data_IF_677448178506
#
_entry.id   IF_677448178506
#
_cell.length_a   1.000
_cell.length_b   1.000
_cell.length_c   1.000
_cell.angle_alpha   90.00
_cell.angle_beta   90.00
_cell.angle_gamma   90.00
#
_symmetry.space_group_name_H-M   'P 1'
#
loop_
_entity.id
_entity.type
_entity.pdbx_description
1 polymer ?
#
# COMPACT_ATOMS: atom_id res chain seq x y z
N UNK A 1 -26.51 5.65 -17.67
CA UNK A 1 -26.51 4.58 -17.44
C UNK A 1 -24.97 5.07 -15.74
N UNK A 2 -26.30 4.60 -14.70
CA UNK A 2 -25.24 5.35 -13.88
C UNK A 2 -24.50 3.96 -13.10
N UNK A 3 -23.02 3.76 -13.19
CA UNK A 3 -22.28 2.88 -12.71
C UNK A 3 -22.63 3.03 -10.91
N UNK A 4 -22.99 2.34 -10.44
CA UNK A 4 -23.19 2.07 -9.18
C UNK A 4 -21.57 2.30 -8.29
N UNK A 5 -21.34 3.30 -8.32
CA UNK A 5 -19.90 3.41 -7.35
C UNK A 5 -19.40 3.13 -6.10
N UNK A 6 -20.28 2.07 -5.65
CA UNK A 6 -20.31 1.59 -4.55
C UNK A 6 -19.65 -0.35 -4.66
N UNK A 7 -18.40 -0.05 -4.94
CA UNK A 7 -17.46 -1.21 -4.93
C UNK A 7 -16.66 -1.54 -4.39
N UNK A 8 -16.09 -1.77 -3.42
CA UNK A 8 -14.56 -2.13 -2.99
C UNK A 8 -13.44 -1.79 -3.15
N UNK A 9 -12.46 -1.05 -3.22
CA UNK A 9 -11.11 -2.03 -3.72
C UNK A 9 -11.28 -3.44 -4.02
N UNK A 10 -11.07 -3.85 -5.07
CA UNK A 10 -10.72 -4.80 -5.56
C UNK A 10 -9.77 -5.45 -4.75
N UNK A 11 -9.64 -6.60 -4.17
CA UNK A 11 -9.06 -7.40 -3.33
C UNK A 11 -7.46 -6.97 -3.41
N UNK A 12 -7.07 -6.32 -3.24
CA UNK A 12 -5.29 -5.88 -3.04
C UNK A 12 -4.65 -6.39 -1.89
N UNK A 13 -3.95 -7.41 -2.42
CA UNK A 13 -3.41 -7.90 -1.32
C UNK A 13 -1.61 -8.35 -1.63
N UNK A 14 -0.96 -7.73 -0.44
CA UNK A 14 0.35 -7.46 -1.08
C UNK A 14 1.17 -8.26 0.34
N UNK A 15 2.17 -9.15 -0.03
CA UNK A 15 2.91 -10.25 0.99
C UNK A 15 1.71 -10.54 1.94
N UNK A 16 0.53 -11.21 1.67
CA UNK A 16 0.17 -11.59 2.96
C UNK A 16 -0.93 -10.70 3.43
N UNK A 17 -1.06 -9.23 3.09
CA UNK A 17 -1.57 -8.42 3.79
C UNK A 17 -2.59 -7.51 2.63
N UNK A 18 -3.78 -7.41 3.16
CA UNK A 18 -4.81 -6.54 2.34
C UNK A 18 -4.55 -5.37 2.45
N UNK A 19 -4.86 -4.26 1.02
CA UNK A 19 -4.31 -3.19 0.81
C UNK A 19 -6.07 -2.37 0.36
N UNK A 20 -6.75 -1.50 2.09
CA UNK A 20 -8.00 -1.01 1.65
C UNK A 20 -6.97 0.49 1.52
N UNK A 21 -6.46 0.80 1.82
CA UNK A 21 -6.27 2.06 1.18
C UNK A 21 -4.68 2.29 1.06
N UNK A 22 -4.81 2.88 -0.42
CA UNK A 22 -3.13 3.28 -0.42
C UNK A 22 -2.43 4.20 0.26
N UNK A 23 -2.79 5.09 1.09
CA UNK A 23 -2.25 6.33 1.41
C UNK A 23 -1.84 5.85 3.08
N UNK A 24 -2.63 4.94 3.76
CA UNK A 24 -2.73 4.36 4.97
C UNK A 24 -2.20 3.03 5.64
N UNK A 25 -2.31 1.94 4.94
CA UNK A 25 -1.67 0.92 4.95
C UNK A 25 -0.55 0.43 4.34
N UNK A 26 0.25 1.66 3.40
CA UNK A 26 1.72 1.27 3.27
C UNK A 26 2.44 1.08 4.36
N UNK A 27 2.37 1.39 5.59
CA UNK A 27 3.27 0.83 6.28
C UNK A 27 2.99 -0.69 7.13
N UNK A 28 1.85 -1.02 6.86
CA UNK A 28 1.79 -2.51 7.00
C UNK A 28 2.49 -3.35 6.24
N UNK A 29 2.22 -2.99 4.65
CA UNK A 29 2.80 -3.32 3.71
C UNK A 29 4.16 -3.60 4.16
N UNK A 30 4.78 -2.34 4.10
CA UNK A 30 6.62 -2.18 4.63
C UNK A 30 7.04 -3.32 5.73
N UNK A 31 6.39 -3.12 6.64
CA UNK A 31 6.57 -4.27 7.82
C UNK A 31 6.74 -5.79 7.41
N UNK A 32 5.30 -5.89 7.02
CA UNK A 32 4.91 -7.58 5.73
C UNK A 32 6.09 -7.77 4.76
N UNK A 33 6.34 -6.89 4.03
CA UNK A 33 7.54 -6.75 2.97
C UNK A 33 9.26 -7.12 4.02
N UNK A 34 9.50 -6.44 4.93
CA UNK A 34 10.42 -6.80 5.56
C UNK A 34 10.50 -8.23 6.32
N UNK A 35 9.78 -8.71 6.67
CA UNK A 35 9.53 -10.37 7.38
C UNK A 35 9.61 -11.22 6.51
N UNK A 36 9.61 -11.20 4.92
CA UNK A 36 9.82 -11.98 3.77
C UNK A 36 11.17 -12.01 4.42
N UNK A 37 11.63 -13.86 3.99
CA UNK A 37 12.59 -14.39 4.40
C UNK A 37 13.77 -14.12 3.33
N UNK A 38 13.74 -13.55 2.43
CA UNK A 38 14.97 -12.84 1.07
C UNK A 38 15.26 -11.47 1.26
N UNK A 39 13.77 -11.07 1.81
CA UNK A 39 14.43 -9.61 1.90
C UNK A 39 15.32 -8.55 1.82
N UNK A 40 16.51 -9.23 2.48
CA UNK A 40 17.86 -8.58 2.23
C UNK A 40 18.67 -8.69 1.22
N UNK A 41 18.21 -9.50 0.54
CA UNK A 41 18.72 -9.70 -1.06
C UNK A 41 17.58 -8.55 -2.21
N UNK A 42 16.89 -8.12 -1.18
CA UNK A 42 15.78 -7.25 -2.35
C UNK A 42 16.02 -5.76 -1.42
N UNK A 43 16.26 -5.73 -0.29
CA UNK A 43 16.43 -4.37 0.36
C UNK A 43 16.31 -2.89 -0.33
N UNK A 44 17.24 -3.06 -1.22
CA UNK A 44 17.72 -1.76 -2.05
C UNK A 44 16.09 -1.27 -2.94
N UNK A 45 15.69 -2.45 -3.68
CA UNK A 45 14.78 -2.59 -4.27
C UNK A 45 13.64 -1.97 -3.58
N UNK A 46 12.77 -2.95 -2.50
CA UNK A 46 11.58 -1.67 -1.32
C UNK A 46 11.83 -0.34 -1.50
N UNK A 47 13.28 -0.45 -0.17
CA UNK A 47 13.45 1.09 0.06
C UNK A 47 13.28 2.01 -1.23
N UNK A 48 13.83 1.88 -2.15
CA UNK A 48 13.65 2.75 -3.33
C UNK A 48 11.97 3.03 -3.82
N UNK A 49 11.55 1.60 -3.67
CA UNK A 49 9.73 1.72 -3.93
C UNK A 49 9.20 2.38 -2.69
N UNK A 50 9.58 2.33 -1.49
CA UNK A 50 8.50 3.26 -0.39
C UNK A 50 9.05 4.62 -0.19
N UNK A 51 10.52 4.35 -0.72
CA UNK A 51 10.62 6.26 -1.01
C UNK A 51 9.75 6.67 -2.06
N UNK A 52 9.78 6.31 -2.95
CA UNK A 52 9.05 7.19 -3.96
C UNK A 52 7.59 6.96 -3.63
N UNK A 53 6.81 5.88 -2.58
CA UNK A 53 5.48 6.02 -2.50
C UNK A 53 5.37 7.11 -1.68
N UNK A 54 6.37 7.48 -0.90
CA UNK A 54 6.28 8.22 0.38
C UNK A 54 6.53 9.65 -0.24
N UNK A 55 7.13 9.40 -1.26
CA UNK A 55 7.37 11.04 -2.32
C UNK A 55 6.30 11.73 -2.77
N UNK A 56 5.26 10.35 -3.15
CA UNK A 56 3.65 10.47 -4.37
C UNK A 56 2.69 10.73 -2.78
N UNK A 57 2.77 10.20 -2.13
CA UNK A 57 2.02 10.67 -0.81
C UNK A 57 1.61 11.68 -0.53
N UNK A 58 3.34 12.82 -0.45
CA UNK A 58 2.97 14.11 0.12
C UNK A 58 3.08 15.21 -0.22
N UNK A 59 2.37 14.68 -1.83
CA UNK A 59 1.59 15.72 -2.52
C UNK A 59 0.07 15.82 -2.11
N UNK A 60 -0.44 15.11 -1.15
CA UNK A 60 -1.96 14.92 -0.77
C UNK A 60 -1.54 15.69 1.07
N UNK A 61 -0.49 16.04 1.42
CA UNK A 61 -0.17 16.57 2.77
C UNK A 61 -0.35 18.18 3.29
N UNK A 62 -1.66 18.23 3.38
CA UNK A 62 -1.80 19.73 4.25
C UNK A 62 -2.16 20.11 5.28
N UNK A 63 -1.59 20.80 6.00
CA UNK A 63 -0.77 21.43 7.16
C UNK A 63 -0.57 19.99 8.41
N UNK A 64 0.05 19.20 7.84
CA UNK A 64 0.42 17.71 8.82
C UNK A 64 -0.65 16.97 8.44
N UNK A 65 -1.42 17.11 7.69
CA UNK A 65 -2.32 15.68 8.05
C UNK A 65 -2.75 15.92 6.43
N UNK A 66 -3.41 14.35 5.90
CA UNK A 66 -4.04 14.07 4.20
C UNK A 66 -5.22 15.08 4.09
N UNK A 67 -5.53 15.20 3.33
CA UNK A 67 -6.34 15.94 2.41
C UNK A 67 -7.49 15.33 2.52
N UNK A 68 -8.60 15.65 2.73
CA UNK A 68 -9.94 14.25 2.73
C UNK A 68 -10.73 13.44 1.67
N UNK A 69 -9.62 13.74 0.56
CA UNK A 69 -10.07 13.48 -0.69
C UNK A 69 -8.91 12.44 -1.26
N UNK A 70 -8.26 12.31 -0.82
CA UNK A 70 -6.86 11.76 -0.93
C UNK A 70 -6.98 10.46 -0.73
N UNK A 71 -7.51 9.81 0.01
CA UNK A 71 -7.91 8.23 0.18
C UNK A 71 -9.05 8.08 -1.46
N UNK A 72 -10.31 8.65 -1.89
CA UNK A 72 -11.10 8.34 -2.48
C UNK A 72 -10.00 8.65 -4.03
N UNK A 73 -9.30 9.95 -4.25
CA UNK A 73 -8.69 10.32 -5.40
C UNK A 73 -8.25 9.00 -5.64
N UNK A 74 -7.12 8.32 -4.63
CA UNK A 74 -5.83 7.28 -4.79
C UNK A 74 -6.97 6.31 -5.13
N UNK A 75 -7.58 5.49 -4.49
CA UNK A 75 -8.28 4.22 -4.38
C UNK A 75 -9.15 4.62 -6.07
N UNK A 76 -9.70 5.41 -6.28
CA UNK A 76 -10.33 5.38 -7.51
C UNK A 76 -9.28 5.20 -8.49
N UNK A 77 -7.99 6.07 -8.45
CA UNK A 77 -7.15 5.92 -9.54
C UNK A 77 -6.68 4.41 -9.57
N UNK A 78 -6.33 4.04 -8.58
CA UNK A 78 -5.43 2.01 -8.45
C UNK A 78 -7.11 1.52 -9.82
N UNK A 79 -8.33 1.79 -9.01
CA UNK A 79 -9.62 0.78 -9.75
C UNK A 79 -9.51 1.19 -11.29
N UNK A 80 -9.01 2.44 -11.56
CA UNK A 80 -9.13 3.06 -13.41
C UNK A 80 -7.49 2.74 -13.91
N UNK A 81 -6.80 2.14 -13.09
CA UNK A 81 -5.38 2.47 -13.36
C UNK A 81 -5.37 1.85 -14.74
N UNK A 82 -5.66 0.27 -14.65
CA UNK A 82 -5.27 -0.18 -16.54
C UNK A 82 -6.05 0.85 -17.69
N UNK A 83 -7.17 1.50 -17.40
CA UNK A 83 -8.33 2.24 -17.87
C UNK A 83 -7.08 3.34 -18.48
N UNK A 84 -6.63 4.05 -17.28
CA UNK A 84 -5.74 5.03 -17.06
C UNK A 84 -4.32 4.80 -17.78
N UNK A 85 -4.15 3.89 -17.82
CA UNK A 85 -2.82 3.10 -18.37
C UNK A 85 -2.90 2.96 -20.54
N UNK A 86 -4.12 2.65 -20.61
CA UNK A 86 -4.78 2.45 -21.78
C UNK A 86 -4.62 3.77 -22.79
N UNK A 87 -5.53 4.91 -21.84
CA UNK A 87 -6.01 5.99 -22.21
C UNK A 87 -4.25 6.97 -22.64
N UNK A 88 -2.96 7.06 -21.43
CA UNK A 88 -2.10 7.50 -21.70
C UNK A 88 -0.71 7.26 -22.61
N UNK A 89 -1.19 5.86 -23.06
CA UNK A 89 -0.42 4.95 -23.79
C UNK A 89 -1.04 6.02 -25.09
N UNK A 90 -1.69 6.06 -25.32
CA UNK A 90 -2.46 6.50 -26.65
C UNK A 90 -2.15 8.44 -26.71
N UNK A 91 -1.90 9.01 -26.18
CA UNK A 91 -2.28 10.19 -25.84
C UNK A 91 -1.12 11.25 -25.82
N UNK A 92 -1.08 12.45 -25.62
CA UNK A 92 0.91 12.92 -25.11
C UNK A 92 1.25 13.01 -23.54
N UNK A 93 1.94 12.77 -23.37
CA UNK A 93 2.94 12.72 -21.92
C UNK A 93 2.23 13.58 -21.15
N UNK A 94 1.90 14.80 -21.51
CA UNK A 94 1.82 16.46 -20.37
C UNK A 94 -0.11 16.14 -20.50
N UNK A 95 -0.22 15.07 -20.82
CA UNK A 95 -2.34 14.99 -20.78
C UNK A 95 -2.60 14.19 -19.61
N UNK A 96 -1.81 13.71 -18.76
CA UNK A 96 -2.60 12.57 -17.92
C UNK A 96 -2.81 13.09 -17.00
N UNK A 97 -3.41 14.59 -16.36
CA UNK A 97 -4.54 14.85 -15.76
C UNK A 97 -5.70 14.91 -16.41
N UNK A 98 -5.38 15.36 -17.29
CA UNK A 98 -6.54 15.51 -18.42
C UNK A 98 -7.20 14.27 -19.09
N UNK A 99 -6.34 13.39 -19.19
CA UNK A 99 -7.43 11.96 -18.99
C UNK A 99 -7.90 11.47 -17.76
N UNK A 100 -7.06 11.51 -16.73
CA UNK A 100 -7.59 11.09 -15.48
C UNK A 100 -9.09 11.68 -15.26
N UNK A 101 -9.29 12.77 -15.40
CA UNK A 101 -10.54 14.09 -15.41
C UNK A 101 -11.63 13.81 -16.03
N UNK A 102 -11.14 13.30 -17.32
CA UNK A 102 -12.38 12.80 -18.50
C UNK A 102 -12.98 11.70 -17.72
N UNK A 103 -11.85 10.76 -16.93
CA UNK A 103 -12.44 9.12 -16.26
C UNK A 103 -14.35 9.02 -16.19
N UNK A 104 -15.17 8.48 -16.58
CA UNK A 104 -16.70 8.42 -15.91
C UNK A 104 -16.36 8.19 -14.74
N UNK A 105 -16.75 8.95 -13.33
CA UNK A 105 -16.80 8.79 -11.94
C UNK A 105 -15.85 9.79 -11.72
N UNK A 106 -14.63 10.27 -12.18
CA UNK A 106 -13.79 11.16 -11.70
C UNK A 106 -14.47 12.21 -11.99
N UNK A 107 -15.04 13.01 -10.35
CA UNK A 107 -15.46 14.53 -9.87
C UNK A 107 -14.68 15.17 -8.31
N UNK A 108 -13.03 14.96 -8.81
CA UNK A 108 -12.88 15.80 -7.14
C UNK A 108 -11.84 16.89 -8.09
N UNK A 109 -11.87 17.78 -7.14
CA UNK A 109 -10.91 18.91 -7.40
C UNK A 109 -9.90 18.89 -7.01
N UNK A 110 -8.97 17.82 -7.39
CA UNK A 110 -7.01 17.36 -7.30
C UNK A 110 -6.47 18.49 -8.29
N UNK A 111 -5.61 18.95 -7.54
CA UNK A 111 -4.26 19.61 -8.56
C UNK A 111 -3.87 18.60 -9.74
N UNK A 112 -3.28 19.13 -11.01
CA UNK A 112 -2.78 18.48 -11.81
C UNK A 112 -1.39 17.43 -11.19
N UNK A 113 -0.77 18.37 -10.51
CA UNK A 113 0.36 17.49 -9.56
C UNK A 113 -0.37 16.71 -8.87
N UNK A 114 -1.08 16.71 -8.10
CA UNK A 114 -2.10 15.82 -6.85
C UNK A 114 -1.98 14.37 -8.08
N UNK A 115 -3.09 14.90 -8.85
CA UNK A 115 -3.64 13.61 -9.67
C UNK A 115 -2.42 12.73 -10.38
N UNK A 116 -1.13 13.31 -11.06
CA UNK A 116 0.05 12.42 -11.41
C UNK A 116 0.70 12.07 -10.18
N UNK A 117 1.00 12.66 -9.11
CA UNK A 117 1.39 11.96 -8.08
C UNK A 117 0.44 10.86 -7.36
N UNK A 118 -0.65 10.44 -7.34
CA UNK A 118 -1.51 9.76 -7.22
C UNK A 118 -1.50 8.47 -8.23
N UNK A 119 -1.34 9.14 -9.44
CA UNK A 119 -0.78 7.57 -10.14
C UNK A 119 0.72 7.13 -9.99
N UNK A 120 1.36 8.08 -9.88
CA UNK A 120 2.77 7.15 -9.26
C UNK A 120 2.62 7.05 -8.24
N UNK A 121 1.71 6.97 -7.26
CA UNK A 121 1.84 6.42 -6.08
C UNK A 121 1.17 4.85 -6.45
N UNK A 122 -0.03 4.56 -7.49
CA UNK A 122 -0.20 3.60 -8.15
C UNK A 122 0.77 2.61 -8.48
N UNK A 123 1.78 3.29 -9.35
CA UNK A 123 2.09 2.50 -9.88
C UNK A 123 3.51 1.79 -9.25
N UNK A 124 3.74 2.98 -8.16
CA UNK A 124 4.70 2.30 -7.01
C UNK A 124 4.34 1.14 -5.85
N UNK A 125 2.82 1.09 -6.04
CA UNK A 125 2.14 0.21 -4.92
C UNK A 125 2.62 -1.34 -5.99
N UNK A 126 2.14 -0.86 -7.27
CA UNK A 126 2.31 -2.00 -8.16
C UNK A 126 3.56 -2.96 -8.26
N UNK A 127 4.72 -1.85 -8.30
CA UNK A 127 6.04 -2.75 -8.32
C UNK A 127 6.65 -3.23 -6.63
N UNK A 128 5.65 -2.51 -5.82
CA UNK A 128 5.98 -3.49 -4.54
C UNK A 128 5.08 -4.75 -4.41
N UNK A 129 3.50 -4.65 -4.99
CA UNK A 129 2.74 -5.67 -5.04
C UNK A 129 3.16 -7.07 -6.13
N UNK A 130 4.01 -6.53 -7.05
CA UNK A 130 4.55 -7.70 -7.89
C UNK A 130 5.84 -8.34 -7.23
N UNK A 131 6.89 -7.86 -6.99
CA UNK A 131 8.12 -8.09 -6.48
C UNK A 131 7.47 -8.90 -5.13
N UNK A 132 7.03 -8.19 -4.44
CA UNK A 132 6.66 -8.90 -2.81
C UNK A 132 5.49 -9.78 -2.96
N UNK A 133 4.48 -9.99 -4.00
CA UNK A 133 3.97 -11.54 -4.14
C UNK A 133 4.79 -12.45 -4.45
N UNK A 134 5.78 -12.17 -5.39
CA UNK A 134 6.53 -13.23 -5.28
C UNK A 134 7.57 -13.77 -4.45
N UNK A 135 7.87 -13.04 -3.85
CA UNK A 135 8.97 -13.24 -2.87
C UNK A 135 7.80 -14.22 -1.27
N UNK A 136 6.62 -13.68 -1.23
CA UNK A 136 5.49 -14.93 -0.40
C UNK A 136 4.88 -15.66 -1.37
N UNK A 137 4.86 -15.80 -2.45
CA UNK A 137 4.52 -17.57 -3.06
C UNK A 137 5.26 -18.42 -3.06
N UNK A 138 7.06 -17.43 -3.15
CA UNK A 138 7.77 -18.21 -2.80
C UNK A 138 7.71 -19.40 -1.40
N UNK A 139 7.85 -18.43 -0.46
CA UNK A 139 7.18 -19.04 0.75
C UNK A 139 6.19 -20.02 0.67
N UNK A 140 4.99 -19.91 0.84
CA UNK A 140 3.92 -20.82 0.34
C UNK A 140 4.64 -21.77 -0.04
N UNK A 141 4.52 -22.02 -0.93
CA UNK A 141 5.51 -22.73 -1.99
C UNK A 141 6.10 -23.75 -1.29
N UNK A 142 6.80 -23.61 -0.11
CA UNK A 142 8.28 -24.00 0.61
C UNK A 142 7.12 -24.34 1.88
N UNK A 143 6.26 -23.79 2.37
CA UNK A 143 5.36 -24.15 3.13
C UNK A 143 4.25 -25.70 3.24
N UNK A 144 3.78 -25.75 1.17
CA UNK A 144 3.46 -26.85 0.85
C UNK A 144 4.07 -28.71 1.34
N UNK A 145 5.23 -28.12 1.46
CA UNK A 145 6.00 -29.69 1.86
C UNK A 145 5.16 -30.06 3.24
N UNK A 146 5.94 -29.11 4.24
CA UNK A 146 5.39 -29.52 5.58
C UNK A 146 5.41 -28.30 6.34
N UNK A 147 4.29 -27.13 7.15
CA UNK A 147 4.45 -26.18 7.46
C UNK A 147 4.28 -26.24 8.31
N UNK A 148 4.97 -26.97 9.41
CA UNK A 148 4.95 -27.53 10.82
C UNK A 148 6.23 -27.48 10.80
N UNK A 149 6.68 -28.54 10.18
CA UNK A 149 8.38 -28.53 10.17
C UNK A 149 9.52 -27.11 9.83
N UNK A 150 8.00 -26.66 8.64
CA UNK A 150 8.85 -25.21 7.84
C UNK A 150 9.10 -24.00 9.01
N UNK A 151 8.07 -24.10 9.97
CA UNK A 151 7.88 -23.42 10.65
C UNK A 151 8.87 -23.38 11.96
N UNK A 152 9.23 -24.63 12.48
CA UNK A 152 10.42 -24.89 13.21
C UNK A 152 11.63 -24.63 12.68
N UNK A 153 11.88 -25.31 11.51
CA UNK A 153 12.90 -24.57 11.41
C UNK A 153 13.35 -23.07 11.05
N UNK A 154 12.31 -22.66 10.25
CA UNK A 154 12.53 -20.74 10.61
C UNK A 154 12.70 -20.54 12.14
N UNK A 155 12.62 -20.88 13.14
CA UNK A 155 12.36 -20.58 14.44
C UNK A 155 13.70 -21.38 14.64
N UNK A 156 13.99 -22.31 14.97
CA UNK A 156 15.18 -23.28 15.05
C UNK A 156 16.79 -23.42 14.44
N UNK A 157 16.37 -22.69 13.05
CA UNK A 157 17.19 -23.09 12.49
C UNK A 157 17.13 -22.15 11.13
N UNK A 158 17.24 -20.91 11.03
CA UNK A 158 17.28 -20.16 9.89
C UNK A 158 18.31 -20.55 8.74
N UNK A 159 19.08 -21.11 8.70
CA UNK A 159 20.07 -21.20 7.73
C UNK A 159 19.68 -22.20 6.67
N UNK A 160 18.68 -23.20 7.47
CA UNK A 160 18.36 -24.37 6.71
C UNK A 160 16.87 -24.18 6.23
N UNK A 161 16.80 -23.03 6.81
CA UNK A 161 15.17 -22.65 6.14
C UNK A 161 15.20 -21.56 4.70
N UNK A 162 16.49 -20.96 5.03
CA UNK A 162 17.02 -20.24 3.89
C UNK A 162 17.38 -21.10 2.85
N UNK A 163 18.08 -22.06 3.09
CA UNK A 163 18.75 -23.02 2.01
C UNK A 163 17.48 -23.19 1.30
N UNK A 164 16.66 -23.62 2.00
CA UNK A 164 15.37 -24.32 1.16
C UNK A 164 14.56 -23.27 0.21
N UNK A 165 14.30 -22.12 0.75
CA UNK A 165 13.58 -21.22 0.28
C UNK A 165 14.85 -20.97 -1.59
N UNK A 166 15.88 -21.07 -1.08
CA UNK A 166 17.07 -20.77 -1.97
C UNK A 166 16.94 -21.64 -3.39
N UNK A 167 16.93 -22.69 -2.99
CA UNK A 167 16.66 -24.13 -3.78
C UNK A 167 15.49 -24.43 -4.54
N UNK A 168 13.66 -23.61 -3.98
CA UNK A 168 13.08 -23.18 -4.42
C UNK A 168 12.84 -21.95 -5.42
N UNK A 169 13.55 -21.23 -5.07
CA UNK A 169 13.81 -19.70 -5.82
C UNK A 169 14.58 -20.61 -7.17
N UNK A 170 15.33 -21.44 -6.85
CA UNK A 170 16.60 -21.78 -8.43
C UNK A 170 15.51 -22.82 -9.13
N UNK A 171 14.31 -23.53 -8.83
CA UNK A 171 13.34 -24.12 -9.57
C UNK A 171 12.45 -22.91 -9.99
N UNK A 172 11.62 -22.06 -9.57
CA UNK A 172 11.26 -21.27 -9.90
C UNK A 172 12.14 -19.58 -10.67
N UNK A 173 13.21 -20.09 -11.15
CA UNK A 173 13.54 -19.13 -11.37
C UNK A 173 13.40 -17.83 -12.84
N UNK A 174 12.68 -18.65 -13.41
CA UNK A 174 11.56 -18.04 -14.36
C UNK A 174 10.09 -17.04 -13.79
N UNK A 175 10.10 -16.90 -12.57
CA UNK A 175 8.74 -16.32 -11.95
C UNK A 175 9.99 -15.18 -11.09
N UNK A 176 11.42 -15.22 -11.06
CA UNK A 176 11.99 -14.08 -10.19
C UNK A 176 12.33 -12.99 -11.73
N UNK A 177 12.62 -13.78 -12.97
CA UNK A 177 12.96 -12.67 -13.90
C UNK A 177 11.94 -12.16 -14.17
N UNK A 178 10.91 -12.36 -14.26
CA UNK A 178 9.31 -11.93 -14.87
C UNK A 178 8.99 -11.07 -13.44
N UNK A 179 8.85 -11.02 -12.34
CA UNK A 179 9.02 -10.47 -11.23
C UNK A 179 9.92 -9.24 -11.32
N UNK A 180 11.11 -9.25 -10.85
CA UNK A 180 12.06 -8.52 -11.45
C UNK A 180 11.86 -7.13 -12.58
N UNK A 181 11.59 -7.92 -14.02
CA UNK A 181 11.75 -7.11 -14.85
C UNK A 181 10.26 -6.19 -14.70
N UNK A 182 8.63 -6.29 -14.56
CA UNK A 182 7.57 -5.99 -13.98
C UNK A 182 8.00 -5.04 -12.74
N UNK A 183 8.82 -5.32 -12.09
CA UNK A 183 9.13 -4.20 -10.91
C UNK A 183 9.59 -2.72 -11.81
N UNK A 184 10.54 -3.71 -12.51
CA UNK A 184 11.87 -2.34 -13.40
C UNK A 184 10.69 -1.73 -13.85
N UNK A 185 9.86 -1.93 -14.64
CA UNK A 185 8.74 -1.14 -15.52
C UNK A 185 8.06 -0.11 -14.84
N UNK A 186 7.69 -0.83 -13.90
CA UNK A 186 6.65 -0.15 -12.85
C UNK A 186 7.54 1.50 -12.08
N UNK A 187 8.52 0.29 -11.74
CA UNK A 187 9.48 1.86 -11.03
C UNK A 187 10.26 2.86 -11.48
N UNK A 188 10.25 2.57 -13.12
CA UNK A 188 10.97 3.24 -14.19
C UNK A 188 9.72 4.53 -14.41
N UNK A 189 8.21 3.91 -14.64
CA UNK A 189 7.16 4.53 -15.19
C UNK A 189 6.52 5.73 -13.95
N UNK A 190 6.72 4.98 -12.38
CA UNK A 190 6.32 5.64 -10.96
C UNK A 190 7.12 6.75 -10.69
N UNK A 191 8.58 6.57 -11.50
CA UNK A 191 9.81 7.60 -11.58
C UNK A 191 9.45 9.07 -12.18
N UNK A 192 9.27 8.23 -13.50
CA UNK A 192 8.69 9.44 -14.75
C UNK A 192 7.40 10.35 -14.58
N UNK A 193 6.58 9.39 -13.49
CA UNK A 193 5.47 10.24 -13.25
C UNK A 193 5.50 11.05 -12.33
N UNK A 194 6.28 10.41 -10.97
CA UNK A 194 6.35 11.31 -9.93
C UNK A 194 7.26 12.85 -10.30
N UNK A 195 8.34 12.71 -11.17
CA UNK A 195 8.86 13.80 -11.72
C UNK A 195 7.60 14.71 -12.89
N UNK A 196 7.01 14.05 -13.36
CA UNK A 196 6.02 15.05 -13.78
C UNK A 196 4.73 15.62 -12.86
N UNK A 197 4.81 14.74 -12.02
CA UNK A 197 3.90 15.77 -10.82
C UNK A 197 4.80 17.23 -10.10
N UNK A 198 5.94 16.94 -9.94
CA UNK A 198 6.93 17.68 -9.43
C UNK A 198 7.32 18.98 -10.87
N UNK A 199 6.70 18.86 -11.88
CA UNK A 199 6.37 19.59 -12.82
C UNK A 199 5.44 20.37 -12.70
N UNK A 200 4.24 19.64 -12.65
CA UNK A 200 3.43 20.18 -12.53
C UNK A 200 2.84 21.32 -11.18
N UNK A 201 3.55 20.90 -10.40
CA UNK A 201 3.03 21.50 -8.85
C UNK A 201 4.15 22.91 -8.86
N UNK A 202 5.38 22.84 -9.55
CA UNK A 202 6.08 24.09 -9.80
C UNK A 202 5.24 25.11 -10.84
N UNK A 203 4.33 24.28 -12.01
CA UNK A 203 3.57 25.25 -12.60
C UNK A 203 2.48 25.96 -11.88
N UNK A 204 1.80 25.07 -11.09
CA UNK A 204 0.88 25.36 -10.35
C UNK A 204 1.41 26.73 -9.35
N UNK A 205 2.24 26.47 -9.03
CA UNK A 205 2.99 27.85 -7.60
C UNK A 205 3.56 29.44 -8.78
N UNK A 206 3.51 28.42 -10.35
CA UNK A 206 4.37 30.18 -10.55
C UNK A 206 2.80 31.14 -11.03
N UNK A 207 3.94 31.93 -11.09
CA UNK A 207 2.73 33.21 -11.63
C UNK A 207 3.67 33.56 -12.30
N UNK A 208 2.48 32.99 -13.64
CA UNK A 208 2.89 33.68 -15.29
C UNK A 208 2.98 34.48 -15.79
N UNK A 209 2.11 35.65 -14.91
CA UNK A 209 2.31 37.01 -15.25
C UNK A 209 3.42 38.01 -15.00
N UNK A 210 4.39 37.07 -14.17
CA UNK A 210 5.79 38.56 -14.11
C UNK A 210 6.08 38.02 -15.57
N UNK A 211 6.75 39.08 -15.75
CA UNK A 211 8.02 39.22 -17.19
C UNK A 211 9.29 38.79 -16.66
N UNK A 212 9.88 37.55 -17.48
CA UNK A 212 11.02 37.32 -17.41
C UNK A 212 11.12 35.94 -17.14
N UNK A 213 10.22 34.76 -17.85
CA UNK A 213 10.03 33.52 -17.74
C UNK A 213 10.99 33.00 -18.45
N UNK A 214 11.77 32.11 -17.67
CA UNK A 214 12.91 31.36 -18.38
C UNK A 214 12.45 29.77 -18.27
N UNK A 215 12.35 29.13 -19.36
CA UNK A 215 12.10 27.76 -19.29
C UNK A 215 13.04 26.30 -18.75
N UNK A 216 14.72 26.90 -19.19
CA UNK A 216 15.64 26.23 -18.65
C UNK A 216 15.89 26.65 -16.79
N UNK A 217 15.84 27.91 -16.75
CA UNK A 217 15.36 27.79 -14.94
C UNK A 217 14.25 26.97 -14.39
N UNK A 218 13.50 26.76 -14.77
CA UNK A 218 12.48 25.97 -14.80
C UNK A 218 12.74 24.74 -14.62
N UNK A 219 13.28 24.09 -15.55
CA UNK A 219 14.45 22.82 -15.39
C UNK A 219 15.17 22.64 -14.63
N UNK A 220 16.33 23.38 -14.45
CA UNK A 220 16.87 23.68 -13.21
C UNK A 220 16.51 22.90 -11.81
N UNK A 221 15.56 23.81 -11.65
CA UNK A 221 14.84 23.73 -10.09
C UNK A 221 14.42 22.33 -10.02
N UNK A 222 13.51 21.86 -11.19
CA UNK A 222 13.20 20.53 -10.84
C UNK A 222 13.84 19.76 -10.52
N UNK A 223 15.54 19.88 -11.40
CA UNK A 223 16.27 18.64 -10.96
C UNK A 223 16.45 18.86 -10.12
N UNK A 224 16.70 19.81 -9.58
CA UNK A 224 17.46 20.34 -8.18
C UNK A 224 16.22 19.81 -6.61
N UNK A 225 14.77 20.00 -6.93
CA UNK A 225 13.89 19.42 -6.15
C UNK A 225 13.86 18.17 -6.25
N UNK A 226 13.84 17.43 -7.25
CA UNK A 226 13.98 15.78 -7.44
C UNK A 226 14.89 15.25 -6.96
N UNK A 227 16.11 15.77 -6.80
CA UNK A 227 17.22 15.12 -6.12
C UNK A 227 17.70 15.86 -5.27
N UNK A 228 16.61 16.77 -4.59
CA UNK A 228 17.06 17.43 -3.24
C UNK A 228 16.80 16.68 -2.32
N UNK A 229 17.53 17.00 -0.70
CA UNK A 229 17.25 16.75 0.74
C UNK A 229 15.85 17.03 0.82
N UNK A 230 15.16 17.57 0.34
CA UNK A 230 13.93 18.38 0.61
C UNK A 230 12.44 17.40 0.19
N UNK A 231 12.82 16.79 -0.88
CA UNK A 231 11.90 15.77 -1.76
C UNK A 231 11.95 14.53 -0.81
N UNK A 232 13.47 14.28 -0.28
CA UNK A 232 13.42 12.98 0.94
C UNK A 232 12.78 13.68 2.33
N UNK A 233 13.41 14.45 2.56
CA UNK A 233 12.26 15.20 4.21
C UNK A 233 10.91 15.10 3.60
N UNK A 234 10.04 15.53 2.93
CA UNK A 234 8.52 14.82 2.53
C UNK A 234 8.20 13.69 2.92
N UNK A 235 8.52 13.26 1.93
CA UNK A 235 8.82 11.32 1.98
C UNK A 235 9.45 10.74 3.40
N UNK A 236 10.14 11.13 3.69
CA UNK A 236 10.31 11.06 5.78
C UNK A 236 9.33 11.60 6.70
N UNK A 237 8.34 12.91 6.30
CA UNK A 237 7.85 13.45 7.23
C UNK A 237 6.16 12.72 6.94
N UNK A 238 6.27 12.12 5.60
CA UNK A 238 4.96 11.09 5.29
C UNK A 238 5.42 9.85 6.17
N UNK A 239 6.40 9.47 5.86
CA UNK A 239 6.39 8.12 6.61
C UNK A 239 6.61 7.94 7.86
N UNK A 240 6.95 9.01 8.66
CA UNK A 240 7.01 9.30 9.85
C UNK A 240 5.86 9.66 10.39
N UNK A 241 4.76 10.00 9.86
CA UNK A 241 3.37 10.29 10.20
C UNK A 241 2.52 9.24 10.28
N UNK A 242 2.98 8.30 9.15
CA UNK A 242 2.00 7.06 9.61
C UNK A 242 2.71 6.09 10.59
N UNK A 243 4.17 6.32 11.04
CA UNK A 243 5.21 5.50 12.25
C UNK A 243 4.84 6.01 13.78
N UNK A 244 4.29 7.40 13.85
CA UNK A 244 4.23 7.89 15.34
C UNK A 244 2.78 7.19 16.08
N UNK A 245 3.28 6.49 17.13
CA UNK A 245 2.07 5.82 18.04
C UNK A 245 1.08 7.04 18.30
N UNK A 246 1.14 8.55 18.64
CA UNK A 246 0.75 9.20 18.99
C UNK A 246 -0.33 10.17 17.75
N UNK A 247 0.12 9.27 16.68
CA UNK A 247 -1.12 9.93 15.15
C UNK A 247 -2.18 9.19 15.36
N UNK A 248 -2.94 10.40 15.15
CA UNK A 248 -4.63 10.01 15.21
C UNK A 248 -4.98 9.08 14.78
N UNK A 249 -3.77 7.90 13.07
CA UNK A 249 -4.35 6.96 12.64
C UNK A 249 -3.69 6.02 13.55
N UNK A 250 -2.68 6.15 14.47
CA UNK A 250 -2.62 5.05 15.33
C UNK A 250 -3.50 4.63 16.29
N UNK A 251 -3.78 5.86 17.23
CA UNK A 251 -4.83 6.27 17.96
C UNK A 251 -5.82 5.42 17.49
N UNK A 252 -6.57 5.55 16.24
CA UNK A 252 -8.16 4.85 16.02
C UNK A 252 -8.05 3.38 15.61
N UNK A 253 -6.95 3.02 14.97
CA UNK A 253 -6.04 1.76 14.60
C UNK A 253 -6.48 0.97 16.48
N UNK A 254 -5.54 1.37 17.44
CA UNK A 254 -5.19 0.85 18.74
C UNK A 254 -6.56 1.12 19.20
N UNK A 255 -7.62 2.17 19.26
CA UNK A 255 -8.60 2.11 19.92
C UNK A 255 -9.90 1.42 19.39
N UNK A 256 -9.83 0.44 17.84
CA UNK A 256 -10.39 -0.15 17.10
C UNK A 256 -10.32 -1.71 17.53
N UNK A 257 -8.87 -1.96 17.88
CA UNK A 257 -8.66 -3.26 18.34
C UNK A 257 -8.54 -3.29 19.37
N UNK A 258 -8.80 -2.54 20.38
CA UNK A 258 -9.36 -2.23 22.38
C UNK A 258 -11.18 -2.84 22.16
N UNK A 259 -11.50 -1.58 21.42
CA UNK A 259 -12.93 -2.38 21.18
C UNK A 259 -13.08 -3.71 20.80
N UNK A 260 -12.32 -4.12 19.59
CA UNK A 260 -12.86 -5.83 19.48
C UNK A 260 -12.20 -6.69 20.38
N UNK A 261 -11.21 -6.68 20.91
CA UNK A 261 -11.08 -7.61 22.29
C UNK A 261 -11.60 -7.78 23.40
N UNK A 262 -12.65 -6.55 23.70
CA UNK A 262 -13.13 -6.29 24.80
C UNK A 262 -14.38 -7.11 24.61
N UNK A 263 -15.14 -6.88 23.22
CA UNK A 263 -16.11 -7.29 23.33
C UNK A 263 -16.15 -8.75 22.80
N UNK A 264 -15.07 -9.49 22.19
CA UNK A 264 -14.41 -10.52 22.24
C UNK A 264 -14.01 -11.60 23.34
N UNK A 265 -13.95 -10.66 24.59
CA UNK A 265 -13.83 -11.66 25.45
C UNK A 265 -14.94 -11.31 26.62
N UNK A 266 -15.99 -10.16 26.46
CA UNK A 266 -17.36 -10.77 26.98
C UNK A 266 -17.98 -11.98 26.05
N UNK A 267 -18.07 -11.93 24.75
CA UNK A 267 -18.85 -13.17 24.19
C UNK A 267 -18.06 -14.47 24.78
N UNK A 268 -16.89 -14.57 24.81
CA UNK A 268 -15.98 -16.02 24.96
C UNK A 268 -16.29 -16.04 26.32
N UNK A 269 -16.45 -15.53 27.44
CA UNK A 269 -17.03 -15.34 29.03
C UNK A 269 -18.27 -15.75 28.86
N UNK A 270 -19.38 -15.44 28.30
CA UNK A 270 -20.51 -15.79 28.14
C UNK A 270 -21.14 -16.53 27.68
N UNK A 271 -20.49 -17.22 27.16
CA UNK A 271 -20.55 -19.04 26.85
C UNK A 271 -19.51 -19.78 27.10
N UNK A 272 -18.58 -18.95 27.81
CA UNK A 272 -17.88 -20.69 28.62
C UNK A 272 -18.74 -20.47 30.20
N UNK A 273 -19.66 -19.37 30.33
CA UNK A 273 -20.83 -19.42 31.63
C UNK A 273 -21.80 -20.89 30.79
N UNK A 274 -22.32 -20.31 30.20
CA UNK A 274 -23.59 -21.11 28.92
C UNK A 274 -23.06 -22.51 28.99
N UNK A 275 -21.55 -23.19 29.14
CA UNK A 275 -21.47 -24.30 28.97
C UNK A 275 -21.13 -24.67 27.41
N UNK A 276 -21.47 -23.55 26.38
CA UNK A 276 -21.46 -23.83 24.81
C UNK A 276 -20.09 -23.47 24.10
N UNK A 277 -20.01 -24.59 23.43
CA UNK A 277 -18.66 -24.07 22.56
C UNK A 277 -18.88 -22.49 21.40
N UNK A 278 -18.50 -22.27 21.19
CA UNK A 278 -18.15 -21.13 20.55
C UNK A 278 -17.15 -21.38 19.45
N UNK A 279 -17.56 -21.50 18.06
CA UNK A 279 -16.88 -21.28 17.04
C UNK A 279 -16.04 -20.24 16.39
N UNK A 280 -15.05 -20.42 15.89
CA UNK A 280 -14.16 -19.02 15.20
C UNK A 280 -15.05 -18.26 14.27
N UNK A 281 -16.44 -19.06 13.66
CA UNK A 281 -17.12 -18.38 12.66
C UNK A 281 -18.16 -17.64 13.44
N UNK A 282 -18.36 -18.71 14.40
CA UNK A 282 -19.82 -17.44 15.09
C UNK A 282 -19.55 -16.88 15.92
N UNK A 283 -17.99 -16.04 16.80
CA UNK A 283 -17.54 -15.13 17.10
C UNK A 283 -17.28 -14.23 16.46
N UNK A 284 -16.80 -14.68 15.22
CA UNK A 284 -16.70 -13.81 14.14
C UNK A 284 -17.65 -12.94 13.42
N UNK A 285 -18.93 -13.97 13.37
CA UNK A 285 -20.06 -13.35 12.41
C UNK A 285 -21.37 -12.33 14.32
N UNK A 286 -20.90 -12.62 15.29
CA UNK A 286 -21.61 -11.83 16.42
C UNK A 286 -20.89 -10.77 16.49
N UNK A 287 -19.37 -10.72 16.49
CA UNK A 287 -19.10 -9.32 16.82
C UNK A 287 -19.36 -8.61 15.05
N UNK A 288 -19.51 -8.85 14.21
CA UNK A 288 -19.62 -8.64 12.64
C UNK A 288 -21.34 -7.77 12.92
N UNK A 289 -22.03 -8.53 13.55
CA UNK A 289 -23.27 -8.04 13.58
C UNK A 289 -23.52 -6.64 14.75
N UNK A 290 -22.56 -6.60 15.43
CA UNK A 290 -22.66 -5.53 16.33
C UNK A 290 -22.09 -4.08 14.92
N UNK A 291 -21.73 -4.05 14.25
CA UNK A 291 -21.20 -2.62 13.18
C UNK A 291 -20.78 -2.14 13.73
N UNK A 292 -19.90 -2.00 14.83
CA UNK A 292 -18.92 -1.31 15.26
C UNK A 292 -17.79 -1.35 15.18
N UNK A 293 -16.96 -2.66 14.64
CA UNK A 293 -15.74 -3.33 14.12
C UNK A 293 -15.29 -4.03 13.14
N UNK A 294 -16.02 -2.97 12.15
CA UNK A 294 -15.10 -3.12 11.10
C UNK A 294 -15.94 -4.70 10.33
N UNK A 295 -15.18 -4.97 8.98
CA UNK A 295 -15.25 -6.22 8.49
C UNK A 295 -15.31 -7.43 9.30
N UNK A 296 -15.69 -9.15 8.73
CA UNK A 296 -15.73 -10.09 9.20
C UNK A 296 -13.82 -10.68 9.02
N UNK A 297 -13.37 -10.11 8.00
CA UNK A 297 -11.96 -10.00 7.94
C UNK A 297 -11.45 -9.53 8.84
N UNK A 298 -11.27 -8.32 9.19
CA UNK A 298 -10.83 -7.06 10.03
C UNK A 298 -10.91 -7.95 11.70
N UNK A 299 -12.29 -8.41 11.94
CA UNK A 299 -12.51 -8.95 13.39
C UNK A 299 -11.63 -10.49 13.62
N UNK A 300 -11.28 -11.43 12.42
CA UNK A 300 -10.65 -12.48 12.44
C UNK A 300 -9.32 -12.06 12.57
N UNK A 301 -8.56 -11.30 12.35
CA UNK A 301 -7.21 -10.50 12.02
C UNK A 301 -6.81 -9.96 13.14
N UNK A 302 -7.72 -9.44 13.81
CA UNK A 302 -7.48 -8.92 15.27
C UNK A 302 -7.54 -10.08 15.92
N UNK A 303 -8.61 -10.54 16.12
CA UNK A 303 -8.83 -12.20 16.88
C UNK A 303 -7.24 -13.08 16.99
N UNK A 304 -6.58 -13.14 15.43
CA UNK A 304 -5.74 -13.76 15.42
C UNK A 304 -4.66 -12.95 16.36
N UNK A 305 -4.20 -11.60 15.73
CA UNK A 305 -3.25 -11.19 16.61
C UNK A 305 -3.45 -10.75 18.18
N UNK A 306 -5.14 -11.19 18.69
CA UNK A 306 -4.94 -11.45 20.43
C UNK A 306 -4.89 -12.33 20.82
N UNK A 307 -4.63 -13.66 19.94
CA UNK A 307 -4.95 -14.94 20.59
C UNK A 307 -6.16 -15.61 20.83
N UNK A 308 -6.99 -14.81 20.51
CA UNK A 308 -8.77 -14.97 21.07
C UNK A 308 -9.49 -15.44 20.32
N UNK A 309 -9.34 -16.65 19.18
CA UNK A 309 -9.66 -17.29 18.23
C UNK A 309 -9.71 -18.55 19.28
N UNK A 310 -11.22 -19.18 19.02
CA UNK A 310 -11.78 -20.21 19.93
C UNK A 310 -10.63 -21.92 19.17
N UNK A 311 -10.00 -22.33 20.29
CA UNK A 311 -9.50 -23.54 19.20
C UNK A 311 -10.32 -24.36 19.11
N UNK A 312 -10.56 -25.06 17.90
CA UNK A 312 -11.60 -26.35 17.96
C UNK A 312 -11.51 -27.10 19.14
#
# INVERSE_FOLDING_TARGET
MDIELDAELAELEIAGVDVECLIRDMDDIETAVLELALYPQFTDYFRQAFDLINAATSFWLEDGAYALCAERVTGTLFRLRDVIDDHASATEAGSLPNVIRHLPGFNHQATDSQLVAAFALVLGTQAVEVLANWLFELELATYDIDADLIEQLRNESPRHYLALIEKERYRRSGLEIQAREQFAVFMGEANQTLLMANFYQQVEHMDVSKNGFNTSSLMHRILDEAFSAKATRRGQEAGKGNLDPSSKIQTEAMDRRSKIKAAAETIIDGRKIEKRSLSDAELTNLLFDQTVHGTKKTIREHLTALGLRPLK
#
